data_IF_051505534874
#
_entry.id   IF_051505534874
#
_cell.length_a   1.000
_cell.length_b   1.000
_cell.length_c   1.000
_cell.angle_alpha   90.00
_cell.angle_beta   90.00
_cell.angle_gamma   90.00
#
_symmetry.space_group_name_H-M   'P 1'
#
loop_
_entity.id
_entity.type
_entity.pdbx_description
1 polymer ?
#
# COMPACT_ATOMS: atom_id res chain seq x y z
N UNK A 1 -2.06 11.79 26.29
CA UNK A 1 -2.73 12.24 25.28
C UNK A 1 -3.10 10.72 24.49
N UNK A 2 -4.07 11.17 24.26
CA UNK A 2 -5.22 9.87 23.62
C UNK A 2 -4.50 9.89 22.14
N UNK A 3 -4.60 8.52 21.91
CA UNK A 3 -3.83 7.97 20.50
C UNK A 3 -5.04 8.12 19.32
N UNK A 4 -4.67 8.79 18.24
CA UNK A 4 -5.63 8.57 17.23
C UNK A 4 -5.53 7.22 16.65
N UNK A 5 -6.72 6.94 16.49
CA UNK A 5 -7.02 5.29 15.82
C UNK A 5 -7.64 5.74 14.75
N UNK A 6 -7.10 5.10 13.36
CA UNK A 6 -7.90 4.58 12.42
C UNK A 6 -7.73 3.26 11.67
N UNK A 7 -8.08 2.46 10.68
CA UNK A 7 -8.20 1.50 9.98
C UNK A 7 -8.59 2.01 8.63
N UNK A 8 -7.85 0.89 8.07
CA UNK A 8 -8.18 1.33 6.50
C UNK A 8 -7.40 -0.52 5.52
N UNK A 9 -8.08 -0.79 4.59
CA UNK A 9 -7.30 -1.90 3.88
C UNK A 9 -6.60 -1.32 2.39
N UNK A 10 -5.43 -1.50 2.41
CA UNK A 10 -4.41 -1.38 1.06
C UNK A 10 -4.26 -1.89 0.35
N UNK A 11 -3.14 -1.99 -0.80
CA UNK A 11 -3.09 -2.76 -1.69
C UNK A 11 -4.43 -3.09 -2.84
N UNK A 12 -3.70 -4.33 -3.26
CA UNK A 12 -4.71 -5.44 -4.43
C UNK A 12 -5.48 -5.89 -3.50
N UNK A 13 -7.02 -6.03 -4.06
CA UNK A 13 -7.86 -6.51 -3.45
C UNK A 13 -8.50 -7.41 -4.48
N UNK A 14 -8.72 -8.86 -4.01
CA UNK A 14 -9.30 -9.87 -4.79
C UNK A 14 -10.27 -9.47 -5.66
N UNK A 15 -9.89 -9.99 -6.61
CA UNK A 15 -10.97 -9.68 -8.09
C UNK A 15 -11.92 -10.71 -7.98
N UNK A 16 -13.42 -10.50 -8.41
CA UNK A 16 -14.30 -11.39 -8.88
C UNK A 16 -14.06 -12.26 -9.83
N UNK A 17 -14.48 -13.42 -9.88
CA UNK A 17 -14.78 -14.57 -10.59
C UNK A 17 -15.29 -13.54 -11.93
N UNK A 18 -16.32 -12.66 -12.08
CA UNK A 18 -17.14 -12.18 -13.07
C UNK A 18 -15.43 -10.87 -13.82
N UNK A 19 -15.38 -10.54 -13.05
CA UNK A 19 -13.76 -9.44 -13.50
C UNK A 19 -12.74 -10.76 -14.27
N UNK A 20 -12.54 -11.42 -13.76
CA UNK A 20 -11.41 -13.05 -14.22
C UNK A 20 -12.17 -13.18 -15.53
N UNK A 21 -13.61 -13.80 -15.63
CA UNK A 21 -14.13 -14.26 -16.60
C UNK A 21 -14.05 -13.19 -17.84
N UNK A 22 -14.26 -11.87 -17.62
CA UNK A 22 -14.61 -10.77 -19.02
C UNK A 22 -13.40 -10.84 -19.24
N UNK A 23 -12.25 -10.21 -18.65
CA UNK A 23 -11.06 -9.98 -18.99
C UNK A 23 -10.14 -11.16 -19.87
N UNK A 24 -11.01 -12.67 -19.57
CA UNK A 24 -10.26 -13.61 -20.47
C UNK A 24 -11.23 -13.64 -21.85
N UNK A 25 -12.18 -13.24 -21.33
CA UNK A 25 -13.43 -12.87 -22.50
C UNK A 25 -12.87 -12.20 -23.18
N UNK A 26 -11.97 -11.29 -22.88
CA UNK A 26 -11.86 -9.90 -24.50
C UNK A 26 -10.61 -10.59 -25.01
N UNK A 27 -9.64 -11.02 -24.09
CA UNK A 27 -8.46 -12.00 -24.60
C UNK A 27 -8.72 -12.96 -25.69
N UNK A 28 -9.84 -13.42 -25.70
CA UNK A 28 -10.32 -14.06 -26.82
C UNK A 28 -11.50 -14.08 -27.84
N UNK A 29 -11.37 -12.53 -27.49
CA UNK A 29 -12.41 -11.57 -28.54
C UNK A 29 -13.69 -12.01 -28.35
N UNK A 30 -14.30 -12.33 -27.14
CA UNK A 30 -15.79 -13.27 -26.50
C UNK A 30 -16.88 -11.72 -26.23
N UNK A 31 -15.74 -11.06 -25.35
CA UNK A 31 -15.90 -9.93 -24.30
C UNK A 31 -15.70 -8.39 -24.82
N UNK A 32 -16.48 -7.42 -24.88
CA UNK A 32 -15.72 -6.23 -25.35
C UNK A 32 -15.61 -5.52 -23.95
N UNK A 33 -14.72 -4.28 -24.74
CA UNK A 33 -14.16 -3.30 -23.32
C UNK A 33 -15.12 -2.85 -22.36
N UNK A 34 -16.06 -2.66 -22.62
CA UNK A 34 -17.50 -1.79 -22.33
C UNK A 34 -17.87 -2.62 -21.14
N UNK A 35 -18.00 -4.26 -21.15
CA UNK A 35 -18.54 -5.52 -20.27
C UNK A 35 -17.25 -5.44 -19.57
N UNK A 36 -16.34 -5.26 -19.86
CA UNK A 36 -15.08 -5.86 -19.05
C UNK A 36 -15.21 -4.18 -18.37
N UNK A 37 -15.12 -3.29 -18.61
CA UNK A 37 -15.18 -1.76 -17.49
C UNK A 37 -16.76 -1.36 -16.69
N UNK A 38 -17.01 -2.49 -17.03
CA UNK A 38 -18.67 -2.66 -15.89
C UNK A 38 -18.58 -3.55 -15.28
N UNK A 39 -17.40 -4.94 -15.39
CA UNK A 39 -17.49 -5.52 -14.63
C UNK A 39 -16.37 -5.13 -13.11
N UNK A 40 -15.20 -4.25 -13.56
CA UNK A 40 -14.61 -3.72 -12.72
C UNK A 40 -15.22 -2.73 -11.89
N UNK A 41 -16.29 -2.06 -12.43
CA UNK A 41 -17.04 -0.84 -11.74
C UNK A 41 -17.59 -1.53 -10.75
N UNK A 42 -18.69 -3.02 -11.24
CA UNK A 42 -19.00 -3.69 -9.74
C UNK A 42 -17.72 -4.14 -9.03
N UNK A 43 -16.69 -4.39 -9.01
CA UNK A 43 -16.11 -5.02 -8.50
C UNK A 43 -15.94 -3.95 -7.35
N UNK A 44 -15.31 -3.13 -7.91
CA UNK A 44 -15.04 -1.55 -7.19
C UNK A 44 -16.57 -0.81 -6.20
N UNK A 45 -17.34 -1.41 -6.51
CA UNK A 45 -18.01 -0.83 -5.60
C UNK A 45 -18.73 -1.83 -4.62
N UNK A 46 -18.46 -3.11 -5.47
CA UNK A 46 -18.79 -4.27 -4.06
C UNK A 46 -17.05 -3.95 -2.96
N UNK A 47 -16.08 -3.22 -3.43
CA UNK A 47 -15.43 -3.52 -2.16
C UNK A 47 -15.55 -2.29 -1.46
N UNK A 48 -16.07 -0.76 -2.24
CA UNK A 48 -16.43 0.41 -1.34
C UNK A 48 -17.29 0.07 -0.49
N UNK A 49 -18.42 -0.84 -0.54
CA UNK A 49 -19.10 -1.33 0.48
C UNK A 49 -18.63 -2.35 1.68
N UNK A 50 -18.16 -3.28 1.05
CA UNK A 50 -16.96 -3.72 2.03
C UNK A 50 -16.57 -3.36 3.38
N UNK A 51 -15.83 -2.29 2.98
CA UNK A 51 -15.46 -1.26 3.69
C UNK A 51 -16.01 -0.37 4.46
N UNK A 52 -16.75 0.27 4.27
CA UNK A 52 -18.01 0.61 4.60
C UNK A 52 -19.07 0.23 5.62
N UNK A 53 -19.29 -1.34 5.50
CA UNK A 53 -19.78 -2.15 5.65
C UNK A 53 -18.95 -2.57 7.46
N UNK A 54 -17.92 -2.52 7.07
CA UNK A 54 -17.33 -3.14 7.98
C UNK A 54 -16.63 -1.56 9.02
N UNK A 55 -17.07 -0.47 8.88
CA UNK A 55 -16.57 0.47 9.46
C UNK A 55 -15.34 1.15 9.48
N UNK A 56 -14.59 0.89 8.18
CA UNK A 56 -13.05 1.38 8.06
C UNK A 56 -13.29 3.24 8.13
N UNK A 57 -12.07 3.37 8.39
CA UNK A 57 -11.99 4.76 8.60
C UNK A 57 -11.80 5.57 7.49
N UNK A 58 -10.81 5.05 6.52
CA UNK A 58 -10.56 5.46 4.85
C UNK A 58 -10.82 4.44 4.04
N UNK A 59 -10.94 4.96 2.96
CA UNK A 59 -11.87 4.04 1.61
C UNK A 59 -10.28 4.27 0.61
N UNK A 60 -10.24 3.04 0.19
CA UNK A 60 -9.65 2.67 -1.04
C UNK A 60 -10.69 2.13 -2.71
N UNK A 61 -9.92 2.48 -3.53
CA UNK A 61 -10.46 1.59 -4.84
C UNK A 61 -9.94 0.05 -4.59
N UNK A 62 -9.28 -0.18 -3.96
CA UNK A 62 -8.89 -2.14 -3.95
C UNK A 62 -7.77 -2.09 -5.27
N UNK A 63 -7.18 -1.05 -5.81
CA UNK A 63 -6.23 -1.39 -7.09
C UNK A 63 -7.43 -2.30 -8.15
N UNK A 64 -8.17 -2.69 -8.04
CA UNK A 64 -8.88 -3.72 -8.59
C UNK A 64 -8.45 -3.51 -10.05
N UNK A 65 -8.17 -2.68 -10.48
CA UNK A 65 -8.06 -2.27 -12.54
C UNK A 65 -6.20 -2.66 -12.41
N UNK A 66 -5.94 -2.25 -11.10
CA UNK A 66 -4.28 -2.97 -11.40
C UNK A 66 -3.90 -3.73 -11.52
N UNK A 67 -2.89 -4.28 -12.66
CA UNK A 67 -2.44 -5.84 -12.86
C UNK A 67 -1.41 -5.65 -12.31
N UNK A 68 -0.85 -5.69 -12.11
CA UNK A 68 0.33 -5.26 -10.72
C UNK A 68 0.71 -3.21 -10.40
N UNK A 69 1.37 -3.15 -9.53
CA UNK A 69 1.59 -2.14 -8.36
C UNK A 69 2.44 -1.46 -9.25
N UNK A 70 2.78 -1.49 -10.06
CA UNK A 70 4.09 -0.92 -11.30
C UNK A 70 3.23 -0.54 -12.78
N UNK A 71 2.36 -1.14 -12.79
CA UNK A 71 1.93 -1.02 -14.29
C UNK A 71 0.94 -0.30 -14.97
N UNK A 72 0.49 0.65 -14.13
CA UNK A 72 -0.13 2.06 -14.36
C UNK A 72 0.59 3.50 -14.22
N UNK A 73 1.79 3.06 -13.63
CA UNK A 73 2.71 4.42 -13.34
C UNK A 73 3.37 4.14 -14.63
N UNK A 74 3.92 2.87 -15.11
CA UNK A 74 4.47 2.70 -16.33
C UNK A 74 4.07 2.72 -17.67
N UNK A 75 2.43 2.81 -17.53
CA UNK A 75 1.57 3.22 -18.80
C UNK A 75 1.61 4.68 -19.01
N UNK A 76 1.41 5.04 -18.10
CA UNK A 76 1.36 6.52 -17.93
C UNK A 76 2.38 7.44 -18.24
N UNK A 77 3.70 6.57 -17.98
CA UNK A 77 5.04 7.29 -18.10
C UNK A 77 5.42 6.94 -19.31
N UNK A 78 6.51 8.37 -20.14
CA UNK A 78 7.73 7.94 -20.71
C UNK A 78 8.90 7.57 -20.62
N UNK A 79 9.56 6.51 -20.89
CA UNK A 79 11.22 6.42 -20.62
C UNK A 79 11.11 5.11 -20.12
N UNK A 80 9.79 4.35 -19.16
CA UNK A 80 9.43 3.19 -18.91
C UNK A 80 8.68 2.14 -20.07
N UNK A 81 9.03 0.97 -19.96
CA UNK A 81 8.82 0.11 -20.79
C UNK A 81 7.71 -1.09 -19.80
N UNK A 82 6.80 -1.69 -19.62
CA UNK A 82 6.63 -2.78 -18.92
C UNK A 82 6.91 -4.38 -20.05
N UNK A 83 7.99 -4.98 -19.22
CA UNK A 83 8.78 -5.90 -20.10
C UNK A 83 8.43 -7.43 -19.72
N UNK A 84 9.52 -7.52 -19.08
CA UNK A 84 9.63 -9.12 -17.99
C UNK A 84 8.68 -9.57 -17.01
N UNK A 85 8.28 -10.87 -17.08
CA UNK A 85 6.82 -11.17 -16.02
C UNK A 85 8.23 -11.62 -14.59
N UNK A 86 7.94 -10.96 -13.55
CA UNK A 86 8.73 -11.37 -12.25
C UNK A 86 7.94 -12.00 -11.40
N UNK A 87 8.46 -13.06 -10.51
CA UNK A 87 7.71 -13.12 -9.55
C UNK A 87 7.88 -12.34 -8.56
N UNK A 88 6.81 -11.94 -8.18
CA UNK A 88 6.81 -11.39 -6.57
C UNK A 88 6.79 -11.87 -5.35
N UNK A 89 8.53 -12.10 -5.05
CA UNK A 89 8.97 -12.37 -3.75
C UNK A 89 8.70 -14.09 -4.40
N UNK A 90 8.29 -13.95 -2.68
CA UNK A 90 7.97 -15.59 -2.37
C UNK A 90 6.76 -15.64 -2.86
N UNK A 91 5.49 -15.39 -3.35
CA UNK A 91 4.14 -15.29 -4.00
C UNK A 91 3.92 -15.92 -4.86
N UNK A 92 2.72 -16.48 -5.67
CA UNK A 92 2.47 -17.03 -6.40
C UNK A 92 1.80 -15.76 -7.16
N UNK A 93 2.00 -14.86 -7.12
CA UNK A 93 1.89 -13.55 -8.20
C UNK A 93 3.24 -13.06 -8.82
N UNK A 94 2.80 -12.41 -10.12
CA UNK A 94 3.75 -11.95 -10.76
C UNK A 94 3.75 -10.39 -11.52
N UNK A 95 4.83 -9.27 -11.23
CA UNK A 95 4.32 -8.61 -11.78
C UNK A 95 5.19 -8.41 -13.77
N UNK A 96 5.25 -7.40 -14.34
CA UNK A 96 6.29 -7.13 -15.01
C UNK A 96 7.01 -5.51 -14.53
N UNK A 97 8.32 -6.67 -14.64
CA UNK A 97 9.36 -5.55 -14.59
C UNK A 97 9.38 -4.15 -15.56
N UNK A 98 8.83 -2.90 -14.83
CA UNK A 98 9.66 -1.84 -15.31
C UNK A 98 10.59 -1.46 -15.89
N UNK A 99 11.08 -1.33 -17.09
CA UNK A 99 12.35 -1.43 -17.70
C UNK A 99 12.63 0.35 -18.67
N UNK A 100 13.69 1.07 -17.83
CA UNK A 100 14.17 1.56 -18.43
C UNK A 100 14.48 2.12 -19.80
N UNK A 101 14.15 2.92 -20.47
CA UNK A 101 14.24 2.67 -22.28
C UNK A 101 14.71 4.21 -22.48
N UNK A 102 14.25 5.22 -21.61
CA UNK A 102 15.03 6.88 -22.11
C UNK A 102 14.18 7.48 -20.50
N UNK A 103 14.54 8.58 -21.40
CA UNK A 103 14.38 9.56 -19.94
C UNK A 103 12.29 9.69 -19.46
N UNK A 104 12.94 9.53 -17.87
CA UNK A 104 11.53 9.67 -17.23
C UNK A 104 11.04 10.70 -17.28
N UNK A 105 9.68 10.37 -17.90
CA UNK A 105 8.71 11.79 -17.84
C UNK A 105 7.08 11.22 -17.45
N UNK A 106 6.11 11.76 -16.52
CA UNK A 106 5.03 11.55 -16.38
C UNK A 106 3.91 12.16 -17.27
N UNK A 107 3.40 11.39 -18.62
CA UNK A 107 2.64 12.18 -19.76
C UNK A 107 1.16 12.40 -19.04
N UNK A 108 0.79 11.91 -18.44
CA UNK A 108 -0.29 12.31 -17.56
C UNK A 108 -0.84 11.26 -15.73
N UNK A 109 -1.42 11.84 -15.33
CA UNK A 109 -2.10 11.13 -14.16
C UNK A 109 -2.50 9.36 -14.53
N UNK A 110 -1.92 8.67 -13.61
CA UNK A 110 -2.65 7.24 -14.18
C UNK A 110 -3.86 7.14 -14.25
N UNK A 111 -4.49 6.54 -15.73
CA UNK A 111 -6.02 6.83 -15.80
C UNK A 111 -6.70 5.99 -14.91
N UNK A 112 -5.89 5.18 -14.10
CA UNK A 112 -6.65 3.88 -13.03
C UNK A 112 -7.60 5.31 -11.55
N UNK A 113 -6.50 6.31 -11.54
CA UNK A 113 -7.27 7.53 -10.88
C UNK A 113 -7.85 8.39 -11.25
N UNK A 114 -8.17 8.15 -12.63
CA UNK A 114 -9.37 9.59 -13.54
C UNK A 114 -10.98 8.87 -12.79
N UNK A 115 -11.03 8.19 -12.42
CA UNK A 115 -12.77 7.33 -12.35
C UNK A 115 -12.77 7.22 -10.93
N UNK A 116 -12.63 8.22 -9.98
CA UNK A 116 -12.27 7.91 -8.21
C UNK A 116 -13.22 8.71 -7.58
N UNK A 117 -14.14 9.13 -8.32
CA UNK A 117 -15.49 10.23 -7.70
C UNK A 117 -16.42 9.48 -6.81
N UNK A 118 -16.21 7.94 -7.04
CA UNK A 118 -17.44 7.35 -6.34
C UNK A 118 -16.79 6.48 -5.03
N UNK A 119 -15.12 6.63 -4.48
CA UNK A 119 -14.96 6.54 -3.31
C UNK A 119 -15.08 7.45 -2.36
N UNK A 120 -15.89 7.18 -1.09
CA UNK A 120 -15.81 8.24 0.14
C UNK A 120 -15.33 8.35 1.09
N UNK A 121 -15.22 10.14 0.89
CA UNK A 121 -13.90 10.48 1.36
C UNK A 121 -13.86 9.89 3.16
N UNK A 122 -12.96 9.87 3.88
CA UNK A 122 -11.60 10.40 3.39
C UNK A 122 -10.93 8.93 2.74
N UNK A 123 -10.13 9.12 2.03
CA UNK A 123 -9.47 8.52 0.76
C UNK A 123 -8.07 7.78 1.05
N UNK A 124 -7.80 7.18 0.73
CA UNK A 124 -6.20 6.27 0.36
C UNK A 124 -6.15 5.85 -0.47
N UNK A 125 -4.76 6.49 -0.96
CA UNK A 125 -4.00 5.94 -2.25
C UNK A 125 -3.13 4.75 -1.99
N UNK A 126 -2.49 3.82 -2.66
CA UNK A 126 -1.56 2.86 -2.37
C UNK A 126 -0.22 3.10 -4.02
N UNK A 127 0.52 3.13 -3.34
CA UNK A 127 1.97 3.64 -4.23
C UNK A 127 2.94 2.75 -3.92
N UNK A 128 3.75 2.46 -4.81
CA UNK A 128 5.02 1.54 -4.79
C UNK A 128 5.72 2.85 -3.80
N UNK A 129 6.76 2.17 -2.91
CA UNK A 129 8.13 3.37 -2.39
C UNK A 129 9.11 3.32 -3.31
N UNK A 130 9.79 5.09 -3.53
CA UNK A 130 10.68 4.99 -4.21
C UNK A 130 11.58 4.10 -4.13
N UNK A 131 12.28 3.08 -3.32
CA UNK A 131 13.09 1.78 -2.98
C UNK A 131 12.62 0.67 -3.86
N UNK A 132 11.43 0.78 -3.59
CA UNK A 132 11.21 -1.00 -4.09
C UNK A 132 10.77 -0.64 -5.86
N UNK A 133 10.01 0.71 -6.04
CA UNK A 133 9.98 0.72 -7.51
C UNK A 133 11.64 0.43 -8.48
N UNK A 134 12.60 1.29 -7.93
CA UNK A 134 14.07 1.34 -8.11
C UNK A 134 14.94 -0.09 -7.88
N UNK A 135 13.67 -1.02 -6.86
CA UNK A 135 14.92 -2.03 -7.22
C UNK A 135 14.61 -3.06 -8.10
N UNK A 136 12.77 -3.21 -8.04
CA UNK A 136 12.13 -3.89 -9.24
C UNK A 136 12.35 -3.80 -10.54
N UNK A 137 12.85 -2.12 -11.09
CA UNK A 137 12.64 -2.03 -12.47
C UNK A 137 14.10 -2.61 -12.68
N UNK A 138 14.08 -2.89 -13.96
CA UNK A 138 15.23 -3.40 -15.02
C UNK A 138 16.07 -1.65 -15.37
N UNK A 139 17.26 -1.26 -15.11
CA UNK A 139 17.98 -0.16 -15.47
C UNK A 139 19.74 -0.59 -15.52
N UNK A 140 20.20 -0.07 -16.58
CA UNK A 140 21.41 -0.13 -16.10
C UNK A 140 22.02 1.16 -15.52
N UNK A 141 23.37 0.92 -14.72
CA UNK A 141 23.95 2.20 -13.63
C UNK A 141 23.41 2.17 -12.54
N UNK A 142 23.39 3.60 -12.07
CA UNK A 142 23.16 3.83 -10.52
C UNK A 142 21.74 3.97 -9.69
N UNK A 143 21.34 2.73 -8.92
CA UNK A 143 20.47 2.42 -8.42
C UNK A 143 19.61 3.65 -7.81
N UNK A 144 20.34 4.55 -6.95
CA UNK A 144 20.18 5.30 -6.42
C UNK A 144 19.53 6.69 -6.97
N UNK A 145 20.51 6.85 -7.95
CA UNK A 145 20.27 8.18 -8.91
C UNK A 145 18.64 7.74 -9.87
N UNK A 146 18.54 6.35 -9.87
CA UNK A 146 17.35 5.91 -10.70
C UNK A 146 16.10 6.14 -9.36
N UNK A 147 16.07 6.21 -8.14
CA UNK A 147 15.47 5.86 -7.62
C UNK A 147 14.81 7.64 -7.09
N UNK A 148 15.83 8.37 -7.23
CA UNK A 148 15.75 9.72 -6.97
C UNK A 148 15.07 10.19 -8.84
N UNK A 149 15.20 9.80 -10.06
CA UNK A 149 14.39 10.58 -10.88
C UNK A 149 13.49 10.01 -10.98
N UNK A 150 13.05 8.52 -10.47
CA UNK A 150 11.57 7.95 -10.92
C UNK A 150 10.38 8.72 -9.19
N UNK A 151 11.26 9.24 -8.27
CA UNK A 151 10.47 9.90 -7.52
C UNK A 151 10.29 11.23 -7.62
N UNK A 152 11.15 12.26 -8.61
CA UNK A 152 11.19 13.32 -9.02
C UNK A 152 10.01 13.11 -10.44
N UNK A 153 9.89 12.22 -11.52
CA UNK A 153 9.69 12.52 -12.28
C UNK A 153 8.20 11.84 -12.70
N UNK A 154 7.95 11.00 -11.68
CA UNK A 154 6.75 9.88 -11.45
C UNK A 154 5.93 9.77 -10.30
N UNK A 155 6.54 9.67 -9.06
CA UNK A 155 5.63 9.11 -7.84
C UNK A 155 5.45 10.93 -7.03
N UNK A 156 6.22 11.82 -7.40
CA UNK A 156 5.78 12.86 -6.53
C UNK A 156 4.82 13.67 -7.38
N UNK A 157 5.10 13.87 -8.56
CA UNK A 157 3.74 14.14 -9.35
C UNK A 157 2.03 13.58 -9.47
N UNK A 158 2.63 12.25 -9.70
CA UNK A 158 1.05 11.17 -9.20
C UNK A 158 0.59 11.84 -7.42
N UNK A 159 1.47 11.41 -6.50
CA UNK A 159 0.98 11.97 -5.45
C UNK A 159 0.55 13.49 -5.21
N UNK A 160 1.00 14.42 -5.97
CA UNK A 160 0.71 15.47 -5.95
C UNK A 160 -0.98 15.69 -6.39
N UNK A 161 -0.91 15.19 -7.39
CA UNK A 161 -2.44 15.17 -8.10
C UNK A 161 -3.59 14.52 -7.17
N UNK A 162 -2.91 13.13 -6.90
CA UNK A 162 -3.99 12.38 -5.35
C UNK A 162 -4.14 13.33 -4.24
N UNK A 163 -3.47 14.28 -4.24
CA UNK A 163 -3.93 15.11 -2.55
C UNK A 163 -4.42 15.88 -3.50
N UNK A 164 -4.25 16.33 -4.79
CA UNK A 164 -5.10 17.65 -5.31
C UNK A 164 -6.68 16.89 -5.52
N UNK A 165 -6.93 15.87 -5.44
CA UNK A 165 -7.92 15.02 -5.91
C UNK A 165 -8.75 14.50 -4.18
N UNK A 166 -8.12 14.94 -3.18
CA UNK A 166 -8.45 14.96 -1.71
C UNK A 166 -8.48 13.31 -1.16
N UNK A 167 -7.07 13.03 -1.86
CA UNK A 167 -7.30 11.89 -0.92
C UNK A 167 -5.68 12.14 0.33
N UNK A 168 -6.03 12.02 1.73
CA UNK A 168 -6.10 12.03 2.74
C UNK A 168 -4.47 11.29 3.17
N UNK A 169 -4.64 9.99 2.57
CA UNK A 169 -3.58 9.04 2.89
C UNK A 169 -2.87 8.61 1.60
N UNK A 170 -1.23 8.81 1.87
CA UNK A 170 -0.80 8.37 0.16
C UNK A 170 -0.07 7.08 1.08
N UNK A 171 -0.32 5.99 0.94
CA UNK A 171 0.31 5.07 1.86
C UNK A 171 1.42 3.90 0.34
N UNK A 172 2.66 3.87 0.88
CA UNK A 172 4.24 3.89 -0.01
C UNK A 172 4.11 1.71 0.72
N UNK A 173 4.00 1.26 -0.78
CA UNK A 173 4.23 -0.12 -0.19
C UNK A 173 5.72 -0.26 0.04
N UNK A 174 6.57 -0.96 0.44
CA UNK A 174 7.52 -1.50 0.79
C UNK A 174 8.17 -2.44 1.20
N UNK A 175 7.99 -3.75 0.62
CA UNK A 175 8.27 -4.95 0.95
C UNK A 175 9.73 -5.43 0.43
N UNK A 176 10.60 -4.58 -0.06
CA UNK A 176 12.02 -5.11 -1.30
C UNK A 176 12.61 -4.83 0.22
N UNK A 177 12.69 -3.72 1.28
CA UNK A 177 13.54 -3.41 2.56
C UNK A 177 13.51 -4.73 3.24
N UNK A 178 12.46 -5.34 4.05
CA UNK A 178 12.42 -6.47 5.12
C UNK A 178 12.50 -7.53 3.93
N UNK A 179 12.72 -7.59 3.16
CA UNK A 179 13.12 -9.21 2.09
C UNK A 179 13.96 -9.28 1.46
N UNK A 180 14.97 -8.24 1.26
CA UNK A 180 16.01 -8.05 0.44
C UNK A 180 17.20 -7.57 1.48
N UNK A 181 16.71 -6.56 2.23
CA UNK A 181 17.53 -5.58 2.95
C UNK A 181 17.82 -4.05 2.54
N UNK A 182 18.52 -3.33 3.10
CA UNK A 182 18.76 -2.18 2.77
C UNK A 182 20.39 -1.92 3.07
N UNK A 183 21.53 -1.36 2.32
CA UNK A 183 22.43 -1.30 2.51
C UNK A 183 22.62 0.18 3.51
N UNK A 184 23.50 0.26 4.50
CA UNK A 184 23.46 2.04 5.00
C UNK A 184 23.98 2.86 4.30
N UNK A 185 24.64 2.77 2.84
CA UNK A 185 24.88 3.67 1.85
C UNK A 185 23.57 4.15 0.99
N UNK A 186 22.27 3.23 1.01
CA UNK A 186 20.95 3.33 0.53
C UNK A 186 20.68 4.30 1.38
N UNK A 187 20.31 3.98 2.64
CA UNK A 187 19.26 4.59 3.62
C UNK A 187 19.21 6.35 3.16
N UNK A 188 20.13 7.15 2.94
CA UNK A 188 19.77 8.58 3.07
C UNK A 188 19.26 8.67 1.86
N UNK A 189 19.78 7.91 0.50
CA UNK A 189 19.41 8.52 -0.54
C UNK A 189 17.63 7.68 -0.11
N UNK A 190 17.48 6.87 0.07
CA UNK A 190 15.84 6.40 0.76
C UNK A 190 15.15 7.67 1.45
N UNK A 191 16.06 8.22 2.03
CA UNK A 191 15.63 9.32 2.40
C UNK A 191 15.24 10.31 2.25
N UNK A 192 16.15 11.02 1.11
CA UNK A 192 16.15 11.99 0.28
C UNK A 192 14.77 11.82 -0.21
N UNK A 193 14.36 10.44 -0.81
CA UNK A 193 13.69 10.27 -1.73
C UNK A 193 11.88 10.32 -1.08
N UNK A 194 12.37 10.05 -0.01
CA UNK A 194 11.17 9.99 1.06
C UNK A 194 10.64 11.68 1.70
N UNK A 195 11.51 12.67 1.61
CA UNK A 195 11.79 13.90 1.57
C UNK A 195 10.96 14.39 0.63
N UNK A 196 11.49 14.24 -0.60
CA UNK A 196 11.26 14.63 -1.60
C UNK A 196 9.33 14.78 -2.09
N UNK A 197 8.97 13.29 -1.88
CA UNK A 197 7.86 13.06 -2.17
C UNK A 197 7.07 13.97 -0.71
N UNK A 198 7.41 13.86 0.53
CA UNK A 198 7.08 14.78 1.68
C UNK A 198 6.48 16.31 1.17
N UNK A 199 7.72 16.49 0.80
CA UNK A 199 7.73 18.39 0.36
C UNK A 199 6.71 18.67 -0.89
N UNK A 200 6.14 17.76 -1.64
CA UNK A 200 5.07 17.56 -2.21
C UNK A 200 3.47 17.59 -1.61
N UNK A 201 3.20 17.44 -0.77
CA UNK A 201 2.22 17.26 0.20
C UNK A 201 1.89 17.82 1.65
N UNK A 202 3.43 18.52 1.93
CA UNK A 202 3.82 19.05 3.20
C UNK A 202 2.55 20.16 3.26
N UNK A 203 2.13 21.20 2.49
CA UNK A 203 1.08 22.03 2.91
C UNK A 203 -0.58 21.51 2.87
N UNK A 204 -0.97 20.66 2.86
CA UNK A 204 -2.09 19.55 2.61
C UNK A 204 -2.80 19.07 3.51
N UNK A 205 -1.78 18.65 4.56
CA UNK A 205 -2.23 17.81 5.53
C UNK A 205 -2.60 16.42 5.34
N UNK A 206 -2.17 16.14 4.57
CA UNK A 206 -1.99 14.54 3.97
C UNK A 206 -1.28 13.64 4.31
N UNK A 207 -1.19 12.65 5.06
CA UNK A 207 -0.68 11.80 5.57
C UNK A 207 0.45 10.84 4.65
N UNK A 208 1.64 11.05 5.07
CA UNK A 208 2.57 9.87 4.16
C UNK A 208 2.73 8.75 4.73
N UNK A 209 2.43 7.38 4.60
CA UNK A 209 2.95 6.31 4.93
C UNK A 209 3.45 5.23 4.70
N UNK A 210 4.86 4.89 5.15
CA UNK A 210 5.72 3.83 4.41
C UNK A 210 5.17 2.48 4.92
N UNK A 211 4.58 1.48 4.31
CA UNK A 211 4.45 0.12 5.40
C UNK A 211 5.30 -0.77 4.62
N UNK A 212 6.06 -1.55 5.14
CA UNK A 212 7.28 -2.52 5.21
C UNK A 212 6.55 -3.74 5.40
N UNK A 213 6.76 -5.10 4.92
CA UNK A 213 5.98 -5.79 4.99
C UNK A 213 6.61 -7.28 4.22
N UNK A 214 6.25 -8.56 4.46
CA UNK A 214 7.20 -9.95 4.30
C UNK A 214 8.71 -10.26 4.65
N UNK A 215 9.18 -9.58 6.15
CA UNK A 215 10.02 -9.90 6.53
C UNK A 215 10.28 -8.77 7.95
N UNK A 216 11.19 -9.29 8.84
CA UNK A 216 10.94 -8.48 9.69
C UNK A 216 12.36 -7.76 9.41
N UNK A 217 11.75 -6.53 10.56
CA UNK A 217 12.49 -5.56 10.93
C UNK A 217 12.86 -4.61 12.15
N UNK A 218 12.73 -5.82 12.94
CA UNK A 218 13.81 -5.24 14.12
C UNK A 218 15.34 -4.77 14.12
N UNK A 219 15.50 -5.18 13.62
CA UNK A 219 17.35 -4.68 12.81
C UNK A 219 16.91 -3.23 12.24
N UNK A 220 15.48 -2.91 12.07
CA UNK A 220 15.75 -1.50 11.31
C UNK A 220 15.27 -0.35 12.24
N UNK A 221 14.38 -1.13 13.23
CA UNK A 221 13.27 -0.22 14.33
C UNK A 221 13.66 1.31 13.97
N UNK A 222 15.55 1.54 14.49
CA UNK A 222 16.28 2.80 15.14
C UNK A 222 15.97 3.61 13.88
N UNK A 223 16.03 3.47 12.42
CA UNK A 223 16.14 4.13 11.75
C UNK A 223 14.53 4.57 10.89
N UNK A 224 13.94 3.20 10.99
CA UNK A 224 11.86 3.52 10.87
C UNK A 224 11.51 4.61 11.28
N UNK A 225 11.63 4.15 12.61
CA UNK A 225 11.56 5.39 13.74
C UNK A 225 11.42 6.62 13.02
N UNK A 226 12.62 7.26 12.81
CA UNK A 226 13.32 8.59 12.05
C UNK A 226 12.34 9.06 10.73
N UNK A 227 12.70 8.05 9.69
CA UNK A 227 12.07 8.27 8.55
C UNK A 227 11.14 9.51 9.00
N UNK A 228 11.48 10.28 7.84
CA UNK A 228 10.58 11.64 6.97
C UNK A 228 9.22 11.07 6.55
N UNK A 229 8.43 10.21 7.56
CA UNK A 229 6.57 10.32 7.21
C UNK A 229 5.76 10.13 8.35
N UNK A 230 4.85 10.01 8.12
CA UNK A 230 3.94 10.35 9.57
C UNK A 230 3.60 9.21 10.06
N UNK A 231 3.49 8.24 9.43
CA UNK A 231 3.57 6.59 9.91
C UNK A 231 4.55 5.65 9.35
N UNK A 232 4.96 4.93 9.88
CA UNK A 232 5.33 3.44 9.43
C UNK A 232 4.65 2.20 9.69
N UNK A 233 4.84 1.45 8.57
CA UNK A 233 3.59 0.25 8.81
C UNK A 233 4.56 -1.09 8.96
N UNK A 234 4.21 -1.82 9.92
CA UNK A 234 4.90 -2.88 10.58
C UNK A 234 4.07 -4.21 10.03
N UNK A 235 4.71 -5.04 9.70
CA UNK A 235 4.22 -6.80 9.82
C UNK A 235 4.07 -7.30 10.91
N UNK A 236 3.15 -7.67 11.52
CA UNK A 236 3.60 -8.04 13.10
C UNK A 236 3.12 -9.69 12.99
N UNK A 237 3.00 -9.69 11.60
CA UNK A 237 3.00 -11.33 11.69
C UNK A 237 4.49 -12.23 11.03
N UNK A 238 5.21 -10.80 10.80
CA UNK A 238 7.01 -11.34 10.65
C UNK A 238 7.57 -10.81 11.50
N UNK A 239 7.16 -9.56 12.15
CA UNK A 239 8.33 -8.42 13.23
C UNK A 239 7.47 -9.01 14.32
N UNK A 240 8.50 -9.12 15.66
CA UNK A 240 8.41 -9.33 16.86
C UNK A 240 8.01 -7.95 17.35
N UNK A 241 7.27 -7.56 17.85
CA UNK A 241 7.04 -6.33 18.76
C UNK A 241 8.51 -5.55 20.25
N UNK A 242 8.49 -6.52 20.29
CA UNK A 242 9.62 -6.48 21.31
C UNK A 242 11.63 -6.49 20.86
N UNK A 243 11.28 -6.44 19.28
CA UNK A 243 12.63 -6.18 18.63
C UNK A 243 12.37 -4.59 18.26
N UNK A 244 11.46 -3.65 18.67
CA UNK A 244 11.07 -2.76 17.74
C UNK A 244 11.19 -1.36 18.95
N UNK A 245 11.68 -1.94 20.45
CA UNK A 245 11.91 -1.02 21.32
C UNK A 245 10.79 -0.81 21.89
N UNK A 246 11.25 0.89 22.00
CA UNK A 246 9.55 1.99 23.15
C UNK A 246 10.17 3.10 22.32
N UNK A 247 8.68 3.70 22.71
CA UNK A 247 8.13 5.30 22.38
C UNK A 247 8.65 5.56 20.67
N UNK A 248 7.79 5.53 19.85
CA UNK A 248 8.02 5.76 18.68
C UNK A 248 7.75 7.41 18.15
N UNK A 249 8.52 7.99 17.78
CA UNK A 249 8.07 9.20 17.67
C UNK A 249 7.21 9.73 16.27
N UNK A 250 7.66 8.57 15.43
CA UNK A 250 6.51 8.88 13.99
C UNK A 250 4.74 7.96 14.40
N UNK A 251 3.99 7.76 13.47
CA UNK A 251 2.55 7.23 13.85
C UNK A 251 2.99 5.81 13.24
N UNK A 252 2.73 4.98 13.61
CA UNK A 252 2.81 3.40 13.18
C UNK A 252 1.19 2.99 12.38
N UNK A 253 1.55 2.24 11.63
CA UNK A 253 0.11 1.46 10.83
C UNK A 253 0.98 -0.11 11.60
N UNK A 254 -0.27 -0.51 11.71
CA UNK A 254 -0.06 -1.83 12.78
C UNK A 254 -0.59 -3.13 11.55
N UNK A 255 -0.01 -3.75 10.62
CA UNK A 255 -0.26 -5.14 10.10
C UNK A 255 -0.50 -6.18 10.84
N UNK A 256 -2.21 -6.42 11.45
CA UNK A 256 -2.20 -7.11 12.57
C UNK A 256 -2.95 -8.71 11.86
N UNK A 257 -3.49 -8.47 10.35
CA UNK A 257 -4.18 -9.80 10.18
C UNK A 257 -3.31 -10.06 9.00
N UNK A 258 -3.15 -11.34 8.16
CA UNK A 258 -2.35 -12.15 7.82
C UNK A 258 -3.14 -11.92 6.23
N UNK A 259 -2.51 -11.67 5.45
CA UNK A 259 -3.02 -11.40 4.05
C UNK A 259 -2.64 -12.90 3.33
N UNK A 260 -2.09 -13.84 4.09
CA UNK A 260 -1.79 -14.64 3.18
C UNK A 260 -1.77 -15.76 3.63
N UNK A 261 -2.71 -15.86 4.98
CA UNK A 261 -2.95 -16.91 5.36
C UNK A 261 -4.94 -17.22 5.54
N UNK A 262 -5.46 -18.03 5.50
CA UNK A 262 -6.91 -18.01 5.27
C UNK A 262 -7.58 -17.90 6.80
N UNK A 263 -6.95 -18.79 7.60
CA UNK A 263 -7.57 -18.45 8.88
C UNK A 263 -7.66 -17.23 9.45
N UNK A 264 -9.07 -16.65 10.03
CA UNK A 264 -9.50 -15.62 10.54
C UNK A 264 -9.13 -15.12 11.77
N UNK A 265 -8.44 -13.98 12.21
CA UNK A 265 -8.00 -13.79 13.52
C UNK A 265 -9.05 -14.01 14.57
N UNK A 266 -8.82 -14.31 15.99
CA UNK A 266 -9.51 -13.95 16.60
C UNK A 266 -9.74 -12.54 17.17
N UNK A 267 -11.02 -11.68 16.85
CA UNK A 267 -11.30 -9.93 17.27
C UNK A 267 -10.39 -10.52 19.06
N UNK A 268 -10.65 -10.94 19.88
CA UNK A 268 -9.90 -10.43 21.38
C UNK A 268 -8.45 -10.66 21.17
N UNK A 269 -7.82 -11.77 20.84
CA UNK A 269 -6.67 -11.72 20.33
C UNK A 269 -5.57 -10.58 20.00
N UNK A 270 -6.79 -10.36 19.06
CA UNK A 270 -6.05 -9.32 17.81
C UNK A 270 -6.04 -8.06 18.37
N UNK A 271 -7.21 -7.51 19.18
CA UNK A 271 -7.43 -6.29 20.73
C UNK A 271 -6.44 -6.63 21.56
N UNK A 272 -6.19 -7.13 21.45
CA UNK A 272 -5.42 -7.60 23.27
C UNK A 272 -3.79 -7.47 22.31
N UNK A 273 -3.34 -8.30 21.34
CA UNK A 273 -2.19 -7.13 20.61
C UNK A 273 -2.30 -6.02 20.26
N UNK A 274 -3.09 -5.47 19.58
CA UNK A 274 -2.76 -3.81 19.13
C UNK A 274 -2.74 -2.89 20.15
N UNK A 275 -3.74 -3.67 21.59
CA UNK A 275 -3.32 -2.97 22.80
C UNK A 275 -2.13 -2.36 23.61
N UNK A 276 -1.57 -3.91 23.14
CA UNK A 276 0.34 -4.23 23.47
C UNK A 276 1.03 -3.41 22.50
N UNK A 277 1.00 -3.11 21.23
CA UNK A 277 1.37 -2.44 20.33
C UNK A 277 1.51 -0.87 20.87
N UNK A 278 0.13 -0.50 21.11
CA UNK A 278 0.16 0.89 21.28
C UNK A 278 0.43 1.02 22.67
N UNK A 279 0.43 0.60 23.94
CA UNK A 279 1.27 0.41 24.90
C UNK A 279 2.38 1.01 24.99
N UNK A 280 3.53 0.09 23.93
CA UNK A 280 4.52 -0.67 23.82
C UNK A 280 5.40 0.42 23.63
N UNK A 281 4.59 0.86 22.35
CA UNK A 281 5.52 1.77 21.59
C UNK A 281 4.87 3.48 21.34
N UNK A 282 3.79 3.42 22.02
CA UNK A 282 3.27 4.44 22.20
C UNK A 282 3.68 6.01 21.25
N UNK A 283 2.73 5.45 19.78
CA UNK A 283 3.15 5.88 18.52
C UNK A 283 1.91 7.11 19.00
N UNK A 284 2.22 8.56 18.10
CA UNK A 284 1.15 9.56 18.22
C UNK A 284 0.06 9.56 17.54
N UNK A 285 0.12 8.56 16.62
CA UNK A 285 -1.07 7.95 15.55
C UNK A 285 -1.01 6.53 15.49
N UNK A 286 -2.24 6.20 15.14
CA UNK A 286 -2.06 4.52 14.93
C UNK A 286 -3.11 3.82 13.97
N UNK A 287 -2.10 3.27 13.03
CA UNK A 287 -3.61 2.87 11.91
C UNK A 287 -3.20 1.40 11.97
N UNK A 288 -4.67 0.64 11.80
CA UNK A 288 -4.39 -0.56 11.52
C UNK A 288 -5.10 -1.16 9.96
N UNK A 289 -4.36 -2.13 9.48
CA UNK A 289 -4.45 -2.48 8.56
C UNK A 289 -4.41 -4.20 8.43
N UNK A 290 -4.11 -4.92 7.14
CA UNK A 290 -3.51 -6.22 7.19
C UNK A 290 -2.16 -6.24 7.11
N UNK A 291 -1.26 -7.16 7.03
CA UNK A 291 -0.23 -6.87 6.88
C UNK A 291 0.78 -7.19 6.12
N UNK A 292 -0.19 -7.55 4.82
CA UNK A 292 0.47 -6.92 3.27
C UNK A 292 -1.20 -7.32 2.26
N UNK A 293 -1.10 -7.10 1.51
CA UNK A 293 -2.36 -6.72 0.43
C UNK A 293 -3.04 -8.18 0.51
N UNK A 294 -4.41 -8.09 0.04
CA UNK A 294 -5.41 -9.54 0.56
C UNK A 294 -5.49 -10.21 -1.03
N UNK A 295 -5.12 -9.90 -1.69
CA UNK A 295 -4.96 -10.38 -3.02
C UNK A 295 -4.41 -11.71 -3.37
N UNK A 296 -3.99 -12.73 -2.17
CA UNK A 296 -3.06 -13.99 -2.10
C UNK A 296 -4.70 -14.66 -1.71
N UNK A 297 -5.49 -13.83 -1.25
CA UNK A 297 -6.69 -14.70 0.20
C UNK A 297 -8.00 -14.81 -1.76
N UNK A 298 -8.39 -15.71 -1.38
CA UNK A 298 -9.99 -15.99 -1.97
C UNK A 298 -10.87 -14.73 -1.37
N UNK A 299 -11.83 -14.10 -2.43
CA UNK A 299 -12.27 -12.96 -1.93
C UNK A 299 -13.35 -12.69 -0.74
N UNK A 300 -13.65 -14.18 -0.69
CA UNK A 300 -14.88 -14.35 0.40
C UNK A 300 -13.92 -14.15 2.07
N UNK A 301 -12.72 -14.84 1.67
CA UNK A 301 -11.97 -14.68 3.04
C UNK A 301 -11.17 -13.36 3.33
N UNK A 302 -10.90 -12.90 1.89
CA UNK A 302 -10.34 -10.93 1.73
C UNK A 302 -11.46 -10.31 2.37
N UNK A 303 -12.70 -10.38 2.27
CA UNK A 303 -13.98 -10.13 3.11
C UNK A 303 -13.96 -9.86 4.54
N UNK A 304 -13.94 -11.14 4.60
CA UNK A 304 -14.18 -11.47 6.19
C UNK A 304 -13.31 -11.25 7.02
N UNK A 305 -11.79 -11.01 6.44
CA UNK A 305 -10.51 -10.42 6.89
C UNK A 305 -10.85 -8.96 7.45
N UNK A 306 -12.04 -8.13 5.70
CA UNK A 306 -11.71 -6.74 6.36
C UNK A 306 -13.03 -6.39 7.23
N UNK A 307 -13.85 -7.56 7.41
CA UNK A 307 -14.73 -7.25 8.83
C UNK A 307 -14.33 -7.74 9.66
N UNK A 308 -13.48 -7.96 10.30
CA UNK A 308 -12.72 -8.36 10.77
C UNK A 308 -11.65 -7.04 11.76
N UNK A 309 -11.18 -6.70 10.43
CA UNK A 309 -10.23 -5.68 10.81
C UNK A 309 -11.45 -4.34 11.63
N UNK A 310 -12.23 -4.29 10.79
CA UNK A 310 -13.18 -3.04 11.42
C UNK A 310 -13.77 -3.56 12.47
N UNK A 311 -13.80 -4.64 12.62
CA UNK A 311 -14.50 -5.14 14.27
C UNK A 311 -13.03 -5.13 15.55
N UNK A 312 -12.50 -5.35 15.20
CA UNK A 312 -10.96 -5.06 15.67
C UNK A 312 -10.67 -3.19 16.12
N UNK A 313 -11.05 -2.31 15.26
CA UNK A 313 -10.40 -0.79 15.24
C UNK A 313 -11.72 -0.31 16.13
N UNK A 314 -13.10 -0.95 16.07
CA UNK A 314 -14.32 -0.87 16.91
C UNK A 314 -13.84 -0.88 18.56
N UNK A 315 -13.10 -2.19 18.54
CA UNK A 315 -13.45 -2.56 20.12
C UNK A 315 -12.11 -1.80 20.64
N UNK A 316 -10.72 -1.61 19.78
CA UNK A 316 -9.44 -1.50 20.19
C UNK A 316 -10.33 0.57 20.56
N UNK A 317 -10.52 1.22 19.93
CA UNK A 317 -11.22 2.61 20.20
C UNK A 317 -12.14 2.80 21.38
N UNK A 318 -12.91 1.56 21.93
CA UNK A 318 -13.40 1.38 23.07
C UNK A 318 -12.90 1.22 24.16
N UNK A 319 -11.80 0.35 24.25
CA UNK A 319 -10.25 -0.17 25.01
C UNK A 319 -9.22 0.74 25.76
N UNK A 320 -9.14 1.92 24.51
CA UNK A 320 -8.07 2.50 24.51
C UNK A 320 -8.58 4.40 25.27
N UNK A 321 -10.49 4.70 24.88
CA UNK A 321 -10.87 5.90 25.30
C UNK A 321 -10.99 6.31 26.65
#
# INVERSE_FOLDING_TARGET
MTIRIAAYQHGIYPRSEDVVAATRGLERGRTSLEEVDQAFRRDREDFIRVQRDAGLDYHSDGLIRWQDIFRPLVEASGGLDARTLVRWFDNNSFFRAPQVSGDLTLSAVPAVFQDDGDIPAPKVATLPSPYLFSRAAQAHGDRNALMMDLTREILRPVVESLVGRGYEVIHLQEPWLPYFGLDGADWDDFEKALIEIRDGISSTGSALILHTYFGDVGSYADRLRRLPVDAVGIDFVETDLDSLGTRWETGLLAGLLDGRSSPIESTDGTVAFARRVAETLSPPSLYLSSNCELEYLPRDIARQKVARLGEVSARLKEVLA
#
